data_IF_809871384282
#
_entry.id   IF_809871384282
#
_cell.length_a   1.000
_cell.length_b   1.000
_cell.length_c   1.000
_cell.angle_alpha   90.00
_cell.angle_beta   90.00
_cell.angle_gamma   90.00
#
_symmetry.space_group_name_H-M   'P 1'
#
loop_
_entity.id
_entity.type
_entity.pdbx_description
1 polymer ?
#
# COMPACT_ATOMS: atom_id res chain seq x y z
N UNK A 1 -11.10 -13.00 6.70
CA UNK A 1 -10.32 -12.07 6.40
C UNK A 1 -11.18 -10.68 5.86
N UNK A 2 -10.30 -9.96 6.68
CA UNK A 2 -11.11 -8.17 6.36
C UNK A 2 -10.98 -7.73 5.10
N UNK A 3 -11.92 -6.94 4.32
CA UNK A 3 -11.01 -6.50 3.03
C UNK A 3 -9.71 -5.61 3.02
N UNK A 4 -9.65 -4.89 4.23
CA UNK A 4 -8.32 -4.24 4.66
C UNK A 4 -7.12 -5.44 4.94
N UNK A 5 -7.42 -6.03 4.84
CA UNK A 5 -6.02 -7.63 5.23
C UNK A 5 -6.14 -8.09 3.76
N UNK A 6 -6.79 -8.27 3.18
CA UNK A 6 -6.81 -8.53 2.13
C UNK A 6 -6.26 -7.56 0.97
N UNK A 7 -6.56 -6.52 1.39
CA UNK A 7 -5.58 -5.49 0.12
C UNK A 7 -4.08 -5.10 0.63
N UNK A 8 -3.83 -5.02 2.03
CA UNK A 8 -2.74 -5.33 2.19
C UNK A 8 -1.89 -6.48 1.79
N UNK A 9 -1.94 -7.35 1.48
CA UNK A 9 -1.92 -8.86 1.13
C UNK A 9 -1.16 -8.31 -0.55
N UNK A 10 -2.52 -7.63 -0.92
CA UNK A 10 -2.36 -7.74 -2.27
C UNK A 10 -0.81 -6.43 -2.70
N UNK A 11 -0.97 -5.98 -1.91
CA UNK A 11 0.40 -4.66 -1.71
C UNK A 11 1.62 -5.07 -1.78
N UNK A 12 1.37 -5.58 -0.99
CA UNK A 12 2.81 -6.67 -0.18
C UNK A 12 3.72 -7.72 -1.08
N UNK A 13 2.16 -7.89 -1.85
CA UNK A 13 2.52 -9.34 -3.07
C UNK A 13 3.51 -8.65 -3.67
N UNK A 14 2.47 -7.58 -4.71
CA UNK A 14 3.08 -6.89 -5.43
C UNK A 14 4.24 -6.21 -5.60
N UNK A 15 4.47 -5.47 -4.29
CA UNK A 15 5.76 -5.10 -3.61
C UNK A 15 6.65 -5.56 -4.10
N UNK A 16 7.14 -6.89 -3.14
CA UNK A 16 8.06 -7.68 -3.14
C UNK A 16 8.07 -8.35 -4.90
N UNK A 17 7.20 -8.43 -5.66
CA UNK A 17 7.64 -8.83 -6.93
C UNK A 17 8.21 -7.90 -8.32
N UNK A 18 7.39 -6.56 -7.78
CA UNK A 18 8.01 -5.57 -8.72
C UNK A 18 9.40 -4.15 -7.60
N UNK A 19 9.67 -5.35 -6.61
CA UNK A 19 10.83 -4.04 -6.21
C UNK A 19 11.66 -3.55 -6.37
N UNK A 20 12.23 -4.61 -7.58
CA UNK A 20 13.57 -4.19 -8.52
C UNK A 20 12.92 -3.38 -9.59
N UNK A 21 11.79 -3.21 -9.71
CA UNK A 21 11.51 -1.84 -11.07
C UNK A 21 11.06 -0.76 -10.30
N UNK A 22 11.40 -0.60 -8.95
CA UNK A 22 10.91 0.76 -8.37
C UNK A 22 11.96 1.79 -8.36
N UNK A 23 11.89 2.84 -8.78
CA UNK A 23 12.88 3.90 -7.74
C UNK A 23 12.81 4.19 -6.40
N UNK A 24 13.93 4.69 -6.41
CA UNK A 24 13.98 5.00 -4.81
C UNK A 24 13.15 5.90 -4.73
N UNK A 25 12.85 7.19 -5.25
CA UNK A 25 11.45 8.04 -5.03
C UNK A 25 10.69 7.16 -4.80
N UNK A 26 10.07 6.36 -5.47
CA UNK A 26 8.79 5.33 -5.80
C UNK A 26 8.73 4.65 -4.56
N UNK A 27 10.12 4.31 -4.22
CA UNK A 27 9.60 3.11 -3.11
C UNK A 27 9.41 3.98 -1.31
N UNK A 28 10.47 5.05 -1.53
CA UNK A 28 9.53 6.31 -0.49
C UNK A 28 8.18 6.37 -0.39
N UNK A 29 7.73 6.64 -1.19
CA UNK A 29 6.59 6.99 -1.41
C UNK A 29 5.45 5.93 -1.31
N UNK A 30 5.90 4.83 -1.72
CA UNK A 30 5.08 3.26 -1.27
C UNK A 30 5.21 3.36 0.44
N UNK A 31 6.37 3.81 0.81
CA UNK A 31 6.45 3.67 2.24
C UNK A 31 6.09 4.61 2.75
N UNK A 32 5.76 5.63 2.53
CA UNK A 32 4.88 6.72 3.18
C UNK A 32 3.47 6.38 3.46
N UNK A 33 2.83 6.09 2.29
CA UNK A 33 1.48 5.83 1.86
C UNK A 33 1.60 4.32 2.90
N UNK A 34 2.13 3.20 3.20
CA UNK A 34 1.74 2.54 3.85
C UNK A 34 2.06 2.14 5.32
N UNK A 35 2.75 3.37 5.58
CA UNK A 35 2.76 3.92 7.16
C UNK A 35 1.81 4.73 7.71
N UNK A 36 1.10 5.78 6.47
CA UNK A 36 -0.16 6.21 6.97
C UNK A 36 -1.80 5.14 6.76
N UNK A 37 -1.46 4.30 6.05
CA UNK A 37 -2.44 3.05 6.10
C UNK A 37 -2.10 2.54 7.86
N UNK A 38 -1.06 2.16 8.19
CA UNK A 38 -0.49 1.14 9.72
C UNK A 38 -1.27 2.48 11.00
N UNK A 39 -0.99 3.75 10.39
CA UNK A 39 -1.27 4.56 11.45
C UNK A 39 -2.51 4.41 12.04
N UNK A 40 -3.85 4.70 10.66
CA UNK A 40 -5.22 4.81 10.57
C UNK A 40 -5.65 3.27 10.84
N UNK A 41 -4.88 2.44 11.09
CA UNK A 41 -5.07 0.61 11.79
C UNK A 41 -5.17 0.78 13.24
N UNK A 42 -4.07 1.65 13.87
CA UNK A 42 -3.62 1.94 14.43
C UNK A 42 -4.62 2.47 15.60
N UNK A 43 -5.25 3.51 15.03
CA UNK A 43 -6.20 3.81 15.41
C UNK A 43 -7.75 3.92 15.18
N UNK A 44 -7.68 2.50 14.93
CA UNK A 44 -9.09 1.98 14.63
C UNK A 44 -9.85 2.82 13.63
N UNK A 45 -9.32 3.51 12.81
CA UNK A 45 -9.72 4.01 11.39
C UNK A 45 -10.11 3.32 10.20
N UNK A 46 -10.90 1.92 10.27
CA UNK A 46 -10.62 1.25 9.40
C UNK A 46 -11.18 1.57 7.54
N UNK A 47 -11.77 2.71 7.56
CA UNK A 47 -12.20 3.30 6.73
C UNK A 47 -11.16 4.28 5.58
N UNK A 48 -10.17 5.02 6.64
CA UNK A 48 -9.62 5.84 6.19
C UNK A 48 -8.42 4.51 5.76
N UNK A 49 -8.19 3.86 6.48
CA UNK A 49 -6.52 2.85 6.15
C UNK A 49 -6.93 2.04 4.94
N UNK A 50 -8.63 2.11 4.67
CA UNK A 50 -8.86 1.03 3.58
C UNK A 50 -8.84 1.96 2.40
N UNK A 51 -8.96 3.12 2.46
CA UNK A 51 -8.56 4.46 1.94
C UNK A 51 -7.25 4.83 0.99
N UNK A 52 -6.47 4.33 2.25
CA UNK A 52 -4.71 4.78 1.57
C UNK A 52 -4.59 3.34 1.26
N UNK A 53 -4.59 2.14 1.42
CA UNK A 53 -4.35 0.88 0.97
C UNK A 53 -5.54 0.96 -0.77
N UNK A 54 -5.83 1.45 -0.78
CA UNK A 54 -6.72 1.33 -1.99
C UNK A 54 -5.85 2.32 -2.81
N UNK A 55 -5.65 3.48 -2.46
CA UNK A 55 -4.73 4.43 -3.56
C UNK A 55 -3.14 4.02 -3.74
N UNK A 56 -2.21 3.24 -2.64
CA UNK A 56 -1.37 2.56 -2.66
C UNK A 56 -1.71 1.44 -3.79
N UNK A 57 -2.11 0.83 -3.73
CA UNK A 57 -2.82 -0.48 -4.74
C UNK A 57 -2.67 0.50 -6.28
N UNK A 58 -3.66 1.37 -6.50
CA UNK A 58 -3.64 2.23 -7.50
C UNK A 58 -2.14 2.15 -7.95
N UNK A 59 -1.77 3.09 -6.91
CA UNK A 59 -0.29 3.90 -7.46
C UNK A 59 1.07 2.21 -7.75
N UNK A 60 0.74 1.40 -7.19
CA UNK A 60 1.78 0.62 -7.09
C UNK A 60 1.31 -0.31 -8.82
N UNK A 61 0.28 -0.43 -8.96
CA UNK A 61 -0.13 -0.88 -10.15
C UNK A 61 0.02 -0.03 -11.56
N UNK A 62 0.18 1.44 -11.27
CA UNK A 62 0.38 2.27 -12.32
C UNK A 62 1.72 2.71 -12.84
N UNK A 63 2.37 2.65 -11.70
CA UNK A 63 3.94 2.02 -11.98
C UNK A 63 4.92 1.10 -12.13
N UNK A 64 4.15 0.21 -12.00
CA UNK A 64 4.43 -1.31 -12.31
C UNK A 64 3.98 -1.91 -13.57
N UNK A 65 3.79 -0.74 -14.11
CA UNK A 65 3.20 -1.21 -15.93
C UNK A 65 4.20 -1.47 -17.07
#
# INVERSE_FOLDING_TARGET
>A
MTQLQKISSEIVEIFQNKINKLTNEQAENLNMHNNSMNFYMQLGEEEKALWEARKTLEYLEQITK
#
